data_IF_285846476986
#
_entry.id   IF_285846476986
#
_cell.length_a   1.000
_cell.length_b   1.000
_cell.length_c   1.000
_cell.angle_alpha   90.00
_cell.angle_beta   90.00
_cell.angle_gamma   90.00
#
_symmetry.space_group_name_H-M   'P 1'
#
loop_
_entity.id
_entity.type
_entity.pdbx_description
1 polymer ?
#
# COMPACT_ATOMS: atom_id res chain seq x y z
N UNK A 1 1.46 15.07 -14.17
CA UNK A 1 2.15 15.47 -13.05
C UNK A 1 1.09 15.27 -11.83
N UNK A 2 1.93 14.61 -10.85
CA UNK A 2 1.37 14.72 -9.23
C UNK A 2 1.75 15.84 -8.28
N UNK A 3 1.59 16.57 -7.90
CA UNK A 3 1.43 17.94 -6.92
C UNK A 3 1.78 16.52 -5.61
N UNK A 4 2.73 16.48 -4.61
CA UNK A 4 3.27 15.72 -3.40
C UNK A 4 2.18 17.08 -2.79
N UNK A 5 1.44 15.93 -1.60
CA UNK A 5 0.41 17.16 -0.56
C UNK A 5 0.93 16.33 0.59
N UNK A 6 1.91 16.89 1.49
CA UNK A 6 2.29 16.42 3.08
C UNK A 6 3.87 16.37 2.51
N UNK A 7 4.68 16.36 3.71
CA UNK A 7 6.12 15.90 3.79
C UNK A 7 6.20 14.50 3.60
N UNK A 8 6.60 14.25 2.63
CA UNK A 8 6.48 12.58 1.86
C UNK A 8 8.15 12.57 2.28
N UNK A 9 8.56 11.30 3.84
CA UNK A 9 9.24 10.94 3.62
C UNK A 9 10.70 9.91 2.17
N UNK A 10 9.78 9.85 1.56
CA UNK A 10 10.28 8.90 0.61
C UNK A 10 11.29 9.74 -0.68
N UNK A 11 11.81 8.97 -0.82
CA UNK A 11 13.32 9.80 -1.69
C UNK A 11 13.20 8.78 -3.11
N UNK A 12 12.44 9.64 -4.43
CA UNK A 12 11.99 9.00 -5.24
C UNK A 12 12.96 8.63 -6.42
N UNK A 13 14.43 8.73 -5.87
CA UNK A 13 15.16 8.47 -6.86
C UNK A 13 15.80 7.28 -6.92
N UNK A 14 16.11 6.54 -7.87
CA UNK A 14 16.92 5.13 -8.40
C UNK A 14 17.82 5.48 -7.48
N UNK A 15 17.96 3.86 -6.87
CA UNK A 15 19.80 3.68 -5.96
C UNK A 15 20.76 4.33 -6.64
N UNK A 16 20.80 3.70 -7.86
CA UNK A 16 22.20 3.84 -9.21
C UNK A 16 22.43 5.23 -9.50
N UNK A 17 21.19 5.49 -9.57
CA UNK A 17 20.73 7.69 -10.28
C UNK A 17 21.33 8.59 -8.78
N UNK A 18 20.86 7.94 -7.67
CA UNK A 18 21.22 8.98 -6.35
C UNK A 18 23.03 8.58 -6.15
N UNK A 19 23.60 7.40 -6.57
CA UNK A 19 25.24 7.16 -6.19
C UNK A 19 25.72 7.73 -7.32
N UNK A 20 25.34 8.16 -8.54
CA UNK A 20 25.95 8.63 -8.97
C UNK A 20 25.88 9.98 -9.12
N UNK A 21 25.17 10.69 -8.79
CA UNK A 21 24.94 11.95 -8.54
C UNK A 21 25.70 12.30 -7.49
N UNK A 22 25.56 11.61 -6.00
CA UNK A 22 26.04 11.95 -5.04
C UNK A 22 27.83 11.83 -5.42
N UNK A 23 28.15 10.93 -6.12
CA UNK A 23 29.68 10.33 -6.34
C UNK A 23 30.29 11.92 -7.21
N UNK A 24 29.27 12.23 -8.03
CA UNK A 24 29.67 13.29 -8.76
C UNK A 24 30.11 14.78 -8.07
N UNK A 25 29.30 14.55 -7.23
CA UNK A 25 29.51 16.24 -6.42
C UNK A 25 30.59 16.40 -5.40
N UNK A 26 31.40 15.12 -5.40
CA UNK A 26 32.87 15.07 -4.85
C UNK A 26 34.09 15.82 -5.84
N UNK A 27 35.09 15.89 -5.40
CA UNK A 27 36.60 16.07 -6.05
C UNK A 27 36.62 14.25 -7.04
N UNK A 28 36.74 14.73 -8.07
CA UNK A 28 37.06 13.61 -9.13
C UNK A 28 37.70 12.43 -8.45
N UNK A 29 39.03 13.14 -7.40
CA UNK A 29 39.70 11.91 -6.85
C UNK A 29 38.83 11.04 -6.34
N UNK A 30 37.95 11.60 -5.33
CA UNK A 30 37.22 10.78 -4.58
C UNK A 30 35.90 9.59 -5.08
N UNK A 31 35.56 10.22 -6.03
CA UNK A 31 34.93 9.55 -7.20
C UNK A 31 34.70 8.27 -6.55
N UNK A 32 36.21 7.47 -7.11
CA UNK A 32 36.07 5.80 -7.24
C UNK A 32 35.56 4.99 -5.21
N UNK A 33 36.04 6.27 -4.37
CA UNK A 33 35.95 5.77 -2.87
C UNK A 33 34.37 5.95 -2.73
N UNK A 34 33.62 6.92 -3.14
CA UNK A 34 31.97 7.32 -3.18
C UNK A 34 31.55 5.92 -3.60
N UNK A 35 32.01 5.35 -5.12
CA UNK A 35 31.61 4.57 -5.28
C UNK A 35 31.62 3.14 -4.91
N UNK A 36 32.58 2.82 -4.32
CA UNK A 36 33.18 1.67 -3.28
C UNK A 36 32.02 1.69 -2.23
N UNK A 37 31.96 2.67 -1.42
CA UNK A 37 31.50 3.18 -0.19
C UNK A 37 29.83 2.80 -0.09
N UNK A 38 29.51 3.12 -1.49
CA UNK A 38 28.19 3.05 -1.98
C UNK A 38 27.56 1.35 -2.38
N UNK A 39 28.92 0.73 -3.16
CA UNK A 39 28.50 -0.49 -3.25
C UNK A 39 28.51 -1.65 -1.79
N UNK A 40 29.64 -1.60 -1.07
CA UNK A 40 29.67 -2.57 -0.05
C UNK A 40 28.59 -2.39 0.60
N UNK A 41 27.98 -0.32 1.03
CA UNK A 41 27.23 -0.85 2.08
C UNK A 41 25.91 -0.88 1.47
N UNK A 42 25.62 -0.99 -0.22
CA UNK A 42 24.58 -1.76 -0.65
C UNK A 42 24.46 -3.00 -0.07
N UNK A 43 25.46 -3.64 -0.35
CA UNK A 43 25.76 -5.47 0.03
C UNK A 43 25.34 -5.47 1.19
N UNK A 44 26.27 -4.69 1.97
CA UNK A 44 25.59 -5.13 3.65
C UNK A 44 24.36 -4.64 4.05
N UNK A 45 23.14 -3.98 3.22
CA UNK A 45 22.41 -3.98 3.67
C UNK A 45 21.18 -4.95 2.82
N UNK A 46 21.33 -5.27 1.84
CA UNK A 46 21.40 -6.44 0.95
C UNK A 46 21.13 -7.91 1.50
N UNK A 47 22.14 -8.16 2.59
CA UNK A 47 22.39 -9.25 3.11
C UNK A 47 21.27 -8.90 4.18
N UNK A 48 21.30 -8.02 4.85
CA UNK A 48 20.74 -7.88 5.85
C UNK A 48 19.39 -7.73 5.66
N UNK A 49 18.47 -7.32 4.69
CA UNK A 49 17.26 -7.39 3.91
C UNK A 49 16.71 -8.82 3.86
N UNK A 50 17.80 -9.76 3.27
CA UNK A 50 17.78 -10.93 2.56
C UNK A 50 17.88 -11.89 3.75
N UNK A 51 18.22 -11.72 4.83
CA UNK A 51 17.96 -12.49 6.08
C UNK A 51 16.77 -12.30 6.51
N UNK A 52 16.12 -11.13 6.32
CA UNK A 52 14.79 -10.95 6.87
C UNK A 52 13.67 -11.38 6.23
N UNK A 53 13.73 -11.04 4.82
CA UNK A 53 13.03 -11.98 3.63
C UNK A 53 12.79 -13.09 4.20
N UNK A 54 13.77 -13.93 4.01
CA UNK A 54 13.86 -16.05 4.11
C UNK A 54 13.52 -16.25 5.59
N UNK A 55 13.21 -15.12 6.72
CA UNK A 55 12.51 -14.98 8.34
C UNK A 55 11.20 -14.86 7.89
N UNK A 56 10.90 -14.11 7.12
CA UNK A 56 9.71 -13.31 6.24
C UNK A 56 8.81 -14.59 5.85
N UNK A 57 9.73 -15.23 5.13
CA UNK A 57 9.01 -16.28 4.41
C UNK A 57 8.66 -17.41 5.07
N UNK A 58 9.62 -18.47 5.78
CA UNK A 58 9.32 -19.03 6.84
C UNK A 58 7.64 -18.75 7.90
N UNK A 59 7.80 -17.66 8.46
CA UNK A 59 7.12 -17.19 9.15
C UNK A 59 5.60 -16.94 8.70
N UNK A 60 5.91 -16.70 7.13
CA UNK A 60 4.51 -16.55 6.62
C UNK A 60 3.88 -17.79 5.55
N UNK A 61 4.65 -19.23 5.41
CA UNK A 61 4.23 -19.97 4.38
C UNK A 61 3.20 -20.82 5.07
N UNK A 62 2.64 -21.02 6.19
CA UNK A 62 1.49 -21.56 6.61
C UNK A 62 0.12 -21.00 6.39
N UNK A 63 0.39 -19.38 6.51
CA UNK A 63 -0.90 -18.66 6.37
C UNK A 63 -0.58 -18.12 4.44
N UNK A 64 0.37 -18.64 4.00
CA UNK A 64 -0.25 -17.98 2.08
C UNK A 64 -0.65 -18.78 1.44
N UNK A 65 -2.41 -18.90 1.14
CA UNK A 65 -2.44 -19.20 0.08
C UNK A 65 -2.40 -19.53 -0.89
N UNK A 66 -1.11 -19.36 -1.31
CA UNK A 66 -0.73 -19.63 -2.88
C UNK A 66 0.33 -20.63 -2.82
N UNK A 67 0.58 -21.09 -1.73
CA UNK A 67 2.00 -21.83 -1.04
C UNK A 67 1.76 -23.17 -1.69
N UNK A 68 2.85 -23.36 -2.79
CA UNK A 68 2.81 -24.72 -3.40
C UNK A 68 3.54 -25.96 -2.43
N UNK A 69 4.37 -25.56 -1.48
CA UNK A 69 5.07 -25.90 -0.44
C UNK A 69 4.06 -26.08 0.79
N UNK A 70 4.57 -27.40 1.44
CA UNK A 70 3.88 -28.07 2.64
C UNK A 70 5.09 -28.57 3.88
N UNK A 71 4.69 -28.16 4.52
CA UNK A 71 5.37 -28.29 6.03
C UNK A 71 5.31 -29.60 6.34
N UNK A 72 6.89 -30.04 6.66
CA UNK A 72 6.96 -31.61 7.11
C UNK A 72 6.25 -31.90 8.44
N UNK A 73 5.91 -31.01 9.28
CA UNK A 73 5.11 -31.39 10.47
C UNK A 73 4.25 -30.19 10.36
N UNK A 74 2.64 -30.91 10.89
CA UNK A 74 1.82 -29.98 11.36
C UNK A 74 1.49 -28.67 12.24
N UNK A 75 1.62 -27.39 12.39
CA UNK A 75 2.16 -26.98 13.84
C UNK A 75 0.99 -27.30 14.71
N UNK A 76 0.72 -27.11 16.21
CA UNK A 76 0.23 -26.71 16.68
C UNK A 76 -0.81 -25.41 16.84
N UNK A 77 -1.91 -25.49 17.35
CA UNK A 77 -2.60 -24.49 17.52
C UNK A 77 -2.02 -22.90 18.43
N UNK A 78 -1.40 -23.57 19.19
CA UNK A 78 -0.39 -22.46 19.90
C UNK A 78 0.51 -21.99 19.36
N UNK A 79 1.53 -22.88 18.70
CA UNK A 79 2.23 -22.36 17.85
C UNK A 79 2.15 -21.29 16.68
N UNK A 80 0.84 -21.87 15.58
CA UNK A 80 0.79 -21.12 14.81
C UNK A 80 0.21 -19.51 15.24
N UNK A 81 -0.37 -19.58 16.14
CA UNK A 81 -0.97 -18.31 16.33
C UNK A 81 0.16 -17.63 17.27
N UNK A 82 1.67 -17.84 17.92
CA UNK A 82 2.91 -17.39 17.71
C UNK A 82 3.70 -17.07 16.43
N UNK A 83 3.61 -17.84 15.37
CA UNK A 83 4.23 -17.96 14.47
C UNK A 83 3.34 -16.53 13.50
N UNK A 84 2.40 -16.59 13.47
CA UNK A 84 0.97 -15.42 13.12
C UNK A 84 1.75 -14.19 13.79
N UNK A 85 1.52 -14.15 15.08
CA UNK A 85 2.01 -12.99 15.81
C UNK A 85 3.28 -11.99 15.24
N UNK A 86 4.35 -13.43 15.19
CA UNK A 86 5.95 -12.57 14.63
C UNK A 86 5.94 -12.28 13.27
N UNK A 87 5.05 -12.90 12.51
CA UNK A 87 5.15 -12.89 11.23
C UNK A 87 4.46 -11.06 10.95
N UNK A 88 3.20 -10.51 12.04
CA UNK A 88 2.73 -9.44 11.27
C UNK A 88 4.04 -8.54 12.69
N UNK A 89 4.79 -8.76 13.39
CA UNK A 89 5.55 -8.09 14.08
C UNK A 89 6.58 -7.62 13.13
N UNK A 90 7.09 -8.67 12.85
CA UNK A 90 7.93 -8.25 11.26
C UNK A 90 7.86 -7.69 10.09
N UNK A 91 6.51 -7.95 9.63
CA UNK A 91 5.94 -6.96 8.63
C UNK A 91 5.76 -5.72 9.14
N UNK A 92 5.24 -5.15 10.04
CA UNK A 92 5.05 -3.73 10.74
C UNK A 92 6.49 -3.22 10.91
N UNK A 93 7.58 -3.85 11.15
CA UNK A 93 9.21 -3.06 11.15
C UNK A 93 9.53 -3.09 9.75
N UNK A 94 9.15 -3.45 8.90
CA UNK A 94 9.50 -4.19 7.74
C UNK A 94 9.04 -2.99 6.82
N UNK A 95 7.70 -2.67 7.15
CA UNK A 95 6.60 -1.55 6.42
C UNK A 95 7.23 -0.05 7.01
N UNK A 96 8.05 0.05 8.64
CA UNK A 96 7.96 1.19 8.51
C UNK A 96 9.49 1.66 8.07
N UNK A 97 10.07 0.72 7.86
CA UNK A 97 11.55 0.72 7.30
C UNK A 97 11.24 0.90 5.72
N UNK A 98 10.18 0.60 5.25
CA UNK A 98 9.57 1.39 3.97
C UNK A 98 9.43 2.78 3.85
N UNK A 99 8.77 3.28 5.18
CA UNK A 99 8.06 4.57 5.04
C UNK A 99 6.76 4.71 4.59
N UNK A 100 6.04 2.93 5.47
CA UNK A 100 4.21 3.07 5.64
C UNK A 100 4.16 2.98 6.94
N UNK A 101 2.90 4.30 6.86
CA UNK A 101 2.16 4.71 8.29
C UNK A 101 0.95 3.81 8.09
N UNK A 102 0.68 3.09 9.17
CA UNK A 102 -0.60 2.07 9.18
C UNK A 102 -1.84 3.74 8.93
N UNK A 103 -2.86 3.17 8.69
CA UNK A 103 -4.48 4.11 9.06
C UNK A 103 -5.25 3.30 9.26
N UNK A 104 -6.42 3.87 10.21
CA UNK A 104 -7.48 3.09 10.94
C UNK A 104 -8.30 3.08 10.18
N UNK A 105 -9.05 1.61 10.37
CA UNK A 105 -10.05 1.46 9.14
C UNK A 105 -11.36 3.11 9.41
N UNK A 106 -10.99 3.44 10.95
CA UNK A 106 -12.40 4.51 11.44
C UNK A 106 -11.86 5.62 10.28
N UNK A 107 -10.95 5.88 9.93
CA UNK A 107 -10.24 6.71 8.76
C UNK A 107 -11.02 6.86 7.54
N UNK A 108 -10.82 5.69 7.27
CA UNK A 108 -11.31 5.37 5.54
C UNK A 108 -12.72 5.41 6.21
N UNK A 109 -14.07 4.85 6.81
CA UNK A 109 -14.91 4.95 6.97
C UNK A 109 -15.41 6.11 6.93
N UNK A 110 -14.83 7.37 7.96
CA UNK A 110 -15.44 8.61 8.47
C UNK A 110 -15.33 9.38 6.85
N UNK A 111 -13.75 8.80 5.73
CA UNK A 111 -14.14 9.46 4.61
C UNK A 111 -15.30 9.49 3.58
N UNK A 112 -16.09 8.08 4.18
CA UNK A 112 -17.15 7.67 3.45
C UNK A 112 -18.50 8.93 3.22
N UNK A 113 -18.67 9.69 4.08
CA UNK A 113 -19.98 10.90 3.88
C UNK A 113 -20.04 12.00 2.17
N UNK A 114 -18.51 11.44 1.65
CA UNK A 114 -18.39 11.63 0.30
C UNK A 114 -18.86 10.76 -0.73
N UNK A 115 -19.75 11.13 -1.21
CA UNK A 115 -20.31 9.98 -2.53
C UNK A 115 -19.01 9.74 -3.56
N UNK A 116 -19.28 8.27 -3.25
CA UNK A 116 -18.24 7.69 -4.44
C UNK A 116 -18.45 8.79 -5.80
N UNK A 117 -17.32 8.79 -6.81
CA UNK A 117 -17.73 9.62 -7.92
C UNK A 117 -18.49 9.22 -9.13
N UNK A 118 -18.76 7.87 -8.43
CA UNK A 118 -19.23 6.89 -9.25
C UNK A 118 -21.11 6.75 -9.19
N UNK A 119 -21.32 7.59 -8.38
CA UNK A 119 -22.91 7.96 -7.47
C UNK A 119 -23.20 6.74 -6.69
N UNK A 120 -22.46 5.98 -6.30
CA UNK A 120 -23.06 4.47 -5.76
C UNK A 120 -21.79 4.76 -4.16
N UNK A 121 -23.25 4.03 -3.56
CA UNK A 121 -22.60 3.82 -2.12
C UNK A 121 -22.28 2.75 -2.01
N UNK A 122 -20.61 2.63 -1.59
CA UNK A 122 -20.10 1.25 -0.99
C UNK A 122 -20.48 1.31 0.69
N UNK A 123 -20.68 -0.01 0.94
CA UNK A 123 -20.75 0.00 2.59
C UNK A 123 -19.86 -1.56 2.65
N UNK A 124 -18.55 -1.32 3.56
CA UNK A 124 -18.15 -2.42 3.53
C UNK A 124 -18.91 -3.21 5.36
N UNK A 125 -18.83 -4.35 5.74
CA UNK A 125 -18.94 -4.71 6.77
C UNK A 125 -17.50 -4.99 7.07
N UNK A 126 -16.89 -4.59 8.35
CA UNK A 126 -15.61 -4.71 8.66
C UNK A 126 -15.81 -6.40 9.91
N UNK A 127 -17.06 -6.47 10.10
CA UNK A 127 -17.27 -7.89 10.83
C UNK A 127 -16.59 -8.82 10.16
N UNK A 128 -16.65 -8.67 8.41
CA UNK A 128 -15.95 -9.90 7.76
C UNK A 128 -14.88 -9.93 8.30
N UNK A 129 -13.90 -9.49 8.40
CA UNK A 129 -12.36 -9.54 8.73
C UNK A 129 -12.34 -10.20 10.10
N UNK A 130 -11.21 -10.90 10.68
CA UNK A 130 -10.55 -11.55 11.69
C UNK A 130 -9.47 -10.69 12.18
N UNK A 131 -8.67 -10.07 10.95
CA UNK A 131 -7.88 -9.41 10.86
C UNK A 131 -8.02 -7.72 9.60
N UNK A 132 -7.56 -7.10 9.54
CA UNK A 132 -7.78 -5.84 8.75
C UNK A 132 -6.59 -4.95 9.27
N UNK A 133 -5.82 -5.25 8.35
CA UNK A 133 -4.61 -3.92 8.38
C UNK A 133 -4.00 -2.97 7.29
N UNK A 134 -4.06 -1.90 7.07
CA UNK A 134 -4.32 -0.73 6.07
C UNK A 134 -3.04 -0.51 6.36
N UNK A 135 -2.06 0.42 5.37
CA UNK A 135 -0.48 0.54 5.08
C UNK A 135 -0.40 1.04 4.20
N UNK A 136 0.01 2.43 3.88
CA UNK A 136 0.15 3.60 3.05
C UNK A 136 1.43 4.18 3.40
N UNK A 137 1.91 4.80 1.66
CA UNK A 137 2.84 5.07 2.06
C UNK A 137 2.68 6.04 0.91
N UNK A 138 3.38 7.67 0.60
CA UNK A 138 3.63 8.58 0.07
C UNK A 138 2.05 9.30 -0.62
N UNK A 139 1.74 10.50 -0.45
CA UNK A 139 0.53 11.34 -0.72
C UNK A 139 0.86 12.13 -2.09
N UNK A 140 -0.07 12.39 -2.83
CA UNK A 140 0.10 13.19 -3.79
C UNK A 140 -1.80 13.22 -4.50
N UNK A 141 -1.56 14.29 -5.51
CA UNK A 141 -2.94 14.63 -5.80
C UNK A 141 -2.53 14.67 -7.57
N UNK A 142 -3.43 13.78 -7.83
CA UNK A 142 -3.64 13.33 -9.62
C UNK A 142 -4.34 14.17 -9.86
N UNK A 143 -3.88 14.79 -11.38
CA UNK A 143 -5.34 15.46 -11.94
C UNK A 143 -6.09 14.33 -13.05
N UNK A 144 -7.53 13.86 -12.62
CA UNK A 144 -8.25 13.45 -13.86
C UNK A 144 -9.38 14.04 -14.80
N UNK A 145 -9.57 14.05 -15.74
CA UNK A 145 -10.44 14.99 -16.48
C UNK A 145 -11.69 14.01 -16.22
N UNK A 146 -13.23 14.63 -16.13
CA UNK A 146 -14.03 13.96 -15.81
C UNK A 146 -14.72 14.49 -17.66
N UNK A 147 -15.08 13.09 -18.19
CA UNK A 147 -15.95 13.07 -19.32
C UNK A 147 -17.67 13.28 -19.26
N UNK A 148 -18.07 14.50 -19.62
CA UNK A 148 -19.46 15.09 -19.46
C UNK A 148 -19.94 14.97 -20.68
N UNK A 149 -20.54 13.35 -20.57
CA UNK A 149 -21.46 13.47 -22.27
C UNK A 149 -22.22 14.39 -22.38
N UNK A 150 -22.87 15.22 -21.84
CA UNK A 150 -23.99 15.83 -21.68
C UNK A 150 -23.36 17.24 -21.80
N UNK A 151 -22.37 18.09 -21.60
CA UNK A 151 -21.19 19.05 -22.46
C UNK A 151 -20.67 18.46 -23.18
N UNK A 152 -20.31 19.41 -24.78
CA UNK A 152 -19.91 18.85 -25.39
C UNK A 152 -18.84 20.10 -25.48
N UNK A 153 -18.37 20.36 -24.33
CA UNK A 153 -17.38 21.80 -24.30
C UNK A 153 -16.83 21.53 -22.97
N UNK A 154 -15.43 21.31 -22.97
CA UNK A 154 -14.34 21.24 -22.12
C UNK A 154 -14.57 20.00 -20.67
N UNK A 155 -14.16 19.17 -20.82
CA UNK A 155 -13.72 18.46 -19.32
C UNK A 155 -13.06 18.89 -18.31
N UNK A 156 -13.92 18.79 -17.46
CA UNK A 156 -13.55 19.47 -15.75
C UNK A 156 -12.46 18.66 -15.57
N UNK A 157 -10.90 18.87 -15.69
CA UNK A 157 -10.05 18.70 -14.27
C UNK A 157 -10.42 18.78 -13.43
N UNK A 158 -10.21 17.94 -12.60
CA UNK A 158 -10.10 17.60 -10.66
C UNK A 158 -9.21 16.63 -10.55
N UNK A 159 -8.77 17.50 -9.17
CA UNK A 159 -7.66 17.19 -8.52
C UNK A 159 -8.25 15.88 -7.38
N UNK A 160 -7.45 14.45 -7.64
CA UNK A 160 -7.57 13.55 -6.61
C UNK A 160 -6.70 12.99 -5.77
N UNK A 161 -6.96 13.50 -4.39
CA UNK A 161 -5.62 12.90 -3.45
C UNK A 161 -5.37 11.42 -3.47
N UNK A 162 -4.26 10.90 -3.58
CA UNK A 162 -3.80 10.00 -4.02
C UNK A 162 -3.29 8.98 -3.06
N UNK A 163 -2.71 7.64 -2.65
CA UNK A 163 -1.77 7.36 -2.22
C UNK A 163 -0.93 7.07 -3.30
N UNK A 164 0.27 6.83 -3.43
CA UNK A 164 1.27 6.13 -4.06
C UNK A 164 1.46 4.66 -4.23
N UNK A 165 1.54 4.12 -2.64
CA UNK A 165 1.05 2.76 -2.26
C UNK A 165 0.08 2.29 -1.11
N UNK A 166 -0.12 1.43 -1.33
CA UNK A 166 -0.94 0.72 -0.17
C UNK A 166 -1.05 -0.52 -0.27
N UNK A 167 -0.45 -1.30 0.96
CA UNK A 167 -0.48 -2.73 1.36
C UNK A 167 -1.74 -2.71 2.20
N UNK A 168 -3.12 -4.24 2.12
CA UNK A 168 -3.90 -4.50 2.65
C UNK A 168 -3.49 -5.81 3.30
N UNK A 169 -3.45 -6.32 4.53
CA UNK A 169 -3.17 -7.36 4.95
C UNK A 169 -4.03 -7.61 5.49
N UNK A 170 -5.23 -8.84 5.30
CA UNK A 170 -6.04 -9.31 6.04
C UNK A 170 -5.96 -10.88 6.05
N UNK A 171 -7.11 -11.45 7.16
CA UNK A 171 -7.49 -12.38 7.51
C UNK A 171 -9.18 -12.34 7.47
N UNK A 172 -9.73 -13.27 6.86
CA UNK A 172 -11.21 -13.84 6.97
C UNK A 172 -11.82 -14.72 7.72
N UNK A 173 -12.89 -13.95 8.76
CA UNK A 173 -13.24 -14.86 9.21
C UNK A 173 -14.47 -16.18 8.61
N UNK A 174 -14.01 -17.66 8.85
CA UNK A 174 -15.03 -18.33 8.22
C UNK A 174 -16.58 -17.85 8.21
N UNK A 175 -16.98 -17.41 7.20
CA UNK A 175 -18.55 -17.69 7.07
C UNK A 175 -18.68 -17.81 5.49
N UNK A 176 -19.98 -18.67 5.84
CA UNK A 176 -20.83 -19.27 4.23
C UNK A 176 -21.11 -18.49 3.33
N UNK A 177 -21.25 -17.08 3.79
CA UNK A 177 -22.32 -16.27 2.36
C UNK A 177 -21.43 -15.42 1.80
N UNK A 178 -19.79 -14.87 2.44
CA UNK A 178 -19.18 -13.94 1.63
C UNK A 178 -18.16 -14.73 0.39
N UNK A 179 -18.13 -16.14 0.14
CA UNK A 179 -16.86 -16.44 -0.84
C UNK A 179 -17.49 -16.51 -2.01
N UNK A 180 -16.84 -15.13 -2.24
CA UNK A 180 -16.41 -15.23 -3.47
C UNK A 180 -15.31 -16.00 -4.10
N UNK A 181 -14.27 -15.89 -4.90
CA UNK A 181 -13.59 -16.67 -5.82
C UNK A 181 -12.15 -16.21 -4.18
N UNK A 182 -12.27 -16.21 -2.93
CA UNK A 182 -11.43 -15.88 -2.57
C UNK A 182 -11.20 -17.47 -1.46
N UNK A 183 -9.56 -17.78 -1.40
CA UNK A 183 -9.70 -19.01 -0.26
C UNK A 183 -10.00 -18.15 1.08
N UNK A 184 -10.62 -18.93 1.71
CA UNK A 184 -11.27 -18.94 2.93
C UNK A 184 -10.05 -19.03 4.13
N UNK A 185 -8.71 -19.56 3.69
CA UNK A 185 -7.80 -19.55 5.39
C UNK A 185 -6.50 -18.97 4.62
N UNK A 186 -5.74 -18.47 5.17
CA UNK A 186 -4.29 -18.08 5.53
C UNK A 186 -4.71 -16.49 5.52
N UNK A 187 -4.07 -15.86 5.25
CA UNK A 187 -3.38 -14.57 5.73
C UNK A 187 -3.20 -13.94 3.83
N UNK A 188 -4.23 -12.54 3.43
CA UNK A 188 -3.84 -12.41 2.31
C UNK A 188 -3.39 -10.77 1.78
N UNK A 189 -2.11 -10.62 1.20
CA UNK A 189 -1.58 -9.88 0.99
C UNK A 189 -1.79 -9.14 0.07
N UNK A 190 -1.86 -7.90 -0.14
CA UNK A 190 -2.05 -6.88 -1.31
C UNK A 190 -1.69 -5.85 -1.47
N UNK A 191 -0.81 -5.19 -2.42
CA UNK A 191 0.08 -4.37 -2.74
C UNK A 191 -0.86 -3.82 -4.05
N UNK A 192 -0.90 -1.88 -3.57
CA UNK A 192 -1.74 -1.51 -4.60
C UNK A 192 -1.13 -0.12 -4.82
N UNK A 193 -1.34 0.09 -5.77
CA UNK A 193 -0.34 1.97 -6.37
C UNK A 193 -1.01 2.42 -7.30
N UNK A 194 -0.93 4.05 -6.50
CA UNK A 194 -2.00 4.94 -6.84
C UNK A 194 -3.17 4.98 -6.36
N UNK A 195 -3.31 4.70 -5.32
CA UNK A 195 -4.81 3.95 -5.04
C UNK A 195 -5.48 5.53 -4.29
N UNK A 196 -6.34 5.89 -5.15
CA UNK A 196 -7.08 7.23 -4.59
C UNK A 196 -7.76 7.24 -3.33
N UNK A 197 -8.02 7.84 -2.13
CA UNK A 197 -8.18 7.84 -1.03
C UNK A 197 -9.54 7.97 -1.15
N UNK A 198 -10.40 8.01 -2.36
CA UNK A 198 -12.22 7.84 -2.10
C UNK A 198 -12.20 6.37 -2.45
N UNK A 199 -11.64 5.76 -2.87
CA UNK A 199 -11.51 4.65 -3.41
C UNK A 199 -11.06 2.99 -2.75
N UNK A 200 -10.58 3.56 -0.98
CA UNK A 200 -10.04 2.56 -0.53
C UNK A 200 -11.30 1.61 0.19
N UNK A 201 -12.38 1.85 0.04
CA UNK A 201 -13.58 0.90 0.38
C UNK A 201 -13.45 -0.18 -1.21
N UNK A 202 -13.26 0.13 -2.10
CA UNK A 202 -14.03 -0.34 -3.10
C UNK A 202 -12.32 -1.79 -3.25
N UNK A 203 -11.17 -1.84 -2.59
CA UNK A 203 -10.39 -2.41 -2.97
C UNK A 203 -10.58 -3.49 -2.31
N UNK A 204 -11.04 -3.26 -0.56
CA UNK A 204 -11.11 -4.73 -0.23
C UNK A 204 -12.56 -5.58 -0.22
N UNK A 205 -12.82 -6.92 -0.13
CA UNK A 205 -13.30 -8.29 0.09
C UNK A 205 -14.46 -7.60 1.12
N UNK A 206 -15.81 -7.99 -0.03
CA UNK A 206 -17.40 -8.23 0.74
C UNK A 206 -17.83 -6.78 0.87
N UNK A 207 -17.26 -5.58 0.31
CA UNK A 207 -17.95 -4.93 -0.29
C UNK A 207 -19.24 -4.61 -1.34
N UNK A 208 -20.27 -4.41 -0.91
CA UNK A 208 -21.57 -4.41 -1.36
C UNK A 208 -22.19 -3.07 -2.03
N UNK A 209 -22.72 -3.08 -2.83
CA UNK A 209 -22.91 -1.95 -3.50
C UNK A 209 -24.36 -1.51 -3.21
N UNK A 210 -24.58 -0.78 -2.43
CA UNK A 210 -25.97 0.01 -1.86
C UNK A 210 -26.53 1.08 -3.10
N UNK A 211 -27.57 0.71 -3.41
CA UNK A 211 -28.59 1.73 -4.24
C UNK A 211 -28.28 3.29 -3.55
N UNK A 212 -28.17 4.13 -4.48
CA UNK A 212 -28.64 5.59 -3.75
C UNK A 212 -29.72 5.36 -3.72
N UNK A 213 -30.47 6.12 -3.32
CA UNK A 213 -32.09 6.54 -2.81
C UNK A 213 -32.50 7.09 -3.80
N UNK A 214 -31.81 7.74 -5.04
CA UNK A 214 -31.97 8.49 -6.10
C UNK A 214 -32.13 6.95 -6.95
N UNK A 215 -31.24 6.46 -7.11
CA UNK A 215 -31.68 5.21 -7.68
C UNK A 215 -32.87 4.21 -7.42
N UNK A 216 -32.58 3.70 -6.48
CA UNK A 216 -33.72 3.29 -5.75
C UNK A 216 -35.18 4.23 -6.21
N UNK A 217 -35.59 5.62 -6.14
CA UNK A 217 -36.63 6.40 -6.67
C UNK A 217 -36.92 6.21 -7.98
N UNK A 218 -35.83 6.00 -8.80
CA UNK A 218 -35.98 5.70 -10.06
C UNK A 218 -36.38 4.40 -10.87
N UNK A 219 -36.39 3.45 -9.82
CA UNK A 219 -36.53 1.80 -10.10
C UNK A 219 -37.99 1.79 -9.77
N UNK A 220 -38.44 1.99 -8.10
CA UNK A 220 -39.38 2.18 -7.30
C UNK A 220 -40.47 3.34 -8.26
N UNK A 221 -40.41 4.41 -8.96
CA UNK A 221 -41.11 5.84 -8.95
C UNK A 221 -42.10 5.17 -9.94
N UNK A 222 -41.35 4.23 -10.93
CA UNK A 222 -42.17 4.06 -11.93
C UNK A 222 -42.61 2.38 -11.93
N UNK A 223 -42.39 1.69 -11.06
CA UNK A 223 -43.44 0.66 -10.60
C UNK A 223 -44.45 0.71 -9.67
N UNK A 224 -44.53 2.09 -8.66
CA UNK A 224 -45.97 2.45 -8.12
C UNK A 224 -46.94 3.00 -9.25
N UNK A 225 -45.81 4.21 -9.79
CA UNK A 225 -46.95 5.33 -10.47
C UNK A 225 -47.48 4.04 -11.46
N UNK A 226 -46.98 3.26 -12.49
CA UNK A 226 -47.89 1.58 -12.69
C UNK A 226 -48.88 0.74 -12.29
N UNK A 227 -48.40 0.47 -10.45
CA UNK A 227 -49.49 -0.42 -10.16
C UNK A 227 -50.61 0.51 -9.57
N UNK A 228 -50.74 2.14 -9.59
CA UNK A 228 -51.84 3.27 -9.28
C UNK A 228 -52.63 3.20 -10.46
N UNK A 229 -52.16 3.72 -12.21
CA UNK A 229 -52.39 3.04 -12.96
C UNK A 229 -53.32 2.16 -13.57
N UNK A 230 -52.54 0.89 -12.92
CA UNK A 230 -53.05 -0.32 -13.16
C UNK A 230 -54.70 -0.53 -12.17
N UNK A 231 -54.68 -0.18 -11.04
CA UNK A 231 -55.57 -0.07 -9.95
C UNK A 231 -56.72 0.77 -10.58
N UNK A 232 -56.15 2.26 -10.92
CA UNK A 232 -56.75 3.45 -11.62
C UNK A 232 -57.73 2.81 -12.84
N UNK A 233 -57.25 2.16 -13.82
CA UNK A 233 -57.77 1.39 -14.84
C UNK A 233 -58.96 0.12 -14.40
N UNK A 234 -58.36 -0.50 -13.47
CA UNK A 234 -59.76 -1.70 -13.28
C UNK A 234 -61.00 -1.16 -12.43
N UNK A 235 -60.52 0.09 -11.77
CA UNK A 235 -61.47 0.65 -10.77
C UNK A 235 -62.37 1.21 -11.87
N UNK A 236 -61.71 1.70 -12.76
CA UNK A 236 -62.55 2.67 -14.21
C UNK A 236 -63.64 1.24 -15.12
N UNK A 237 -62.72 0.48 -15.08
CA UNK A 237 -62.99 -0.89 -15.61
C UNK A 237 -64.43 -1.19 -14.97
N UNK A 238 -64.37 -1.69 -14.30
CA UNK A 238 -65.47 -2.28 -13.25
C UNK A 238 -66.86 -1.09 -12.85
N UNK A 239 -66.46 0.55 -12.77
CA UNK A 239 -67.51 1.86 -12.86
C UNK A 239 -68.65 1.85 -14.04
N UNK A 240 -67.37 1.67 -15.32
CA UNK A 240 -68.17 1.77 -16.53
C UNK A 240 -68.33 0.47 -17.40
N UNK A 241 -69.48 -0.25 -16.80
CA UNK A 241 -70.13 -1.50 -17.14
C UNK A 241 -70.86 -1.55 -18.40
N UNK A 242 -70.72 -0.23 -19.83
CA UNK A 242 -70.96 -0.44 -20.91
C UNK A 242 -70.03 -0.57 -22.11
N UNK A 243 -68.53 -0.48 -21.29
CA UNK A 243 -67.13 -0.28 -22.27
C UNK A 243 -66.53 -1.47 -22.64
N UNK A 244 -67.10 -2.81 -22.12
CA UNK A 244 -66.11 -3.86 -22.31
C UNK A 244 -65.35 -4.40 -23.28
N UNK A 245 -65.16 -4.11 -24.22
CA UNK A 245 -64.19 -4.46 -25.06
C UNK A 245 -63.01 -3.61 -25.10
N UNK A 246 -63.41 -2.49 -25.01
CA UNK A 246 -62.88 -1.22 -24.68
C UNK A 246 -61.29 -0.94 -23.61
N UNK A 247 -62.56 -1.25 -22.26
CA UNK A 247 -61.64 -1.37 -21.41
C UNK A 247 -60.77 -2.11 -21.18
N UNK A 248 -61.00 -3.42 -21.69
CA UNK A 248 -60.17 -5.09 -21.44
C UNK A 248 -58.72 -4.29 -22.61
N UNK A 249 -58.84 -3.52 -23.48
CA UNK A 249 -57.83 -3.50 -24.54
C UNK A 249 -57.04 -2.04 -24.06
N UNK A 250 -57.08 -1.43 -23.17
CA UNK A 250 -57.10 -0.55 -22.36
C UNK A 250 -55.86 -0.95 -21.19
N UNK A 251 -56.81 -1.77 -20.48
CA UNK A 251 -55.61 -2.68 -19.43
C UNK A 251 -55.02 -3.41 -20.02
N UNK A 252 -54.70 -4.37 -20.67
CA UNK A 252 -53.81 -4.94 -21.56
C UNK A 252 -52.16 -4.01 -22.14
N UNK A 253 -52.88 -2.88 -22.97
CA UNK A 253 -52.16 -1.75 -23.36
C UNK A 253 -51.21 -1.20 -22.35
N UNK A 254 -51.71 -1.10 -20.84
CA UNK A 254 -50.82 -0.48 -19.62
C UNK A 254 -50.33 -1.84 -18.99
N UNK A 255 -50.53 -2.69 -18.97
CA UNK A 255 -50.22 -3.67 -18.42
C UNK A 255 -48.75 -4.30 -18.86
N UNK A 256 -48.99 -4.12 -20.51
CA UNK A 256 -47.44 -4.92 -21.41
C UNK A 256 -46.74 -3.37 -21.46
N UNK A 257 -47.31 -2.19 -21.28
CA UNK A 257 -46.28 -0.88 -20.87
C UNK A 257 -45.57 -0.45 -19.84
N UNK A 258 -46.17 -1.39 -19.13
CA UNK A 258 -45.70 -1.57 -17.36
C UNK A 258 -44.82 -2.49 -16.77
N UNK A 259 -44.90 -3.90 -17.59
CA UNK A 259 -44.44 -5.21 -18.39
C UNK A 259 -42.80 -4.55 -18.78
N UNK A 260 -42.93 -4.02 -19.77
CA UNK A 260 -42.27 -3.33 -20.65
C UNK A 260 -40.76 -1.90 -19.77
N UNK A 261 -41.65 -1.69 -18.97
CA UNK A 261 -40.94 -0.52 -18.50
C UNK A 261 -40.04 -1.01 -16.89
N UNK A 262 -40.80 -1.88 -16.45
CA UNK A 262 -40.06 -2.67 -15.68
C UNK A 262 -38.73 -3.52 -16.48
N UNK A 263 -38.96 -4.56 -16.92
CA UNK A 263 -38.02 -4.56 -17.56
C UNK A 263 -36.86 -3.78 -18.55
N UNK A 264 -37.03 -2.74 -18.82
CA UNK A 264 -36.03 -2.08 -18.87
C UNK A 264 -35.52 -1.11 -17.96
N UNK A 265 -36.02 -1.10 -16.68
CA UNK A 265 -35.56 -0.54 -15.61
C UNK A 265 -34.43 -1.60 -15.00
N UNK A 266 -35.17 -2.64 -14.89
CA UNK A 266 -34.04 -4.12 -14.44
C UNK A 266 -33.20 -4.07 -14.99
N UNK A 267 -33.39 -4.21 -16.68
CA UNK A 267 -31.97 -4.21 -17.37
C UNK A 267 -31.11 -2.97 -17.49
N UNK A 268 -31.76 -1.95 -17.53
CA UNK A 268 -30.79 -0.92 -17.17
C UNK A 268 -29.84 -0.76 -15.99
N UNK A 269 -30.41 -1.11 -14.57
CA UNK A 269 -30.07 -1.37 -13.27
C UNK A 269 -28.75 -2.35 -13.89
N UNK A 270 -29.10 -3.70 -13.95
CA UNK A 270 -28.33 -4.54 -14.02
C UNK A 270 -27.56 -4.26 -15.14
N UNK A 271 -27.45 -3.36 -16.34
CA UNK A 271 -26.64 -3.17 -17.43
C UNK A 271 -25.41 -2.23 -16.21
N UNK A 272 -26.26 -1.05 -15.25
CA UNK A 272 -25.15 -0.36 -14.58
C UNK A 272 -24.46 -1.43 -13.67
N UNK A 273 -24.83 -2.05 -13.15
CA UNK A 273 -24.00 -2.90 -12.01
C UNK A 273 -22.93 -3.70 -12.74
N UNK A 274 -23.63 -4.14 -14.10
CA UNK A 274 -22.31 -4.83 -14.95
C UNK A 274 -20.84 -3.75 -15.53
N UNK A 275 -21.41 -2.67 -15.52
CA UNK A 275 -20.25 -1.74 -15.77
C UNK A 275 -19.56 -1.25 -15.05
N UNK A 276 -20.41 -1.35 -13.52
CA UNK A 276 -19.59 -1.10 -12.43
C UNK A 276 -18.57 -2.04 -11.80
N UNK A 277 -18.90 -3.47 -12.39
CA UNK A 277 -18.06 -4.42 -11.73
C UNK A 277 -16.98 -4.36 -12.80
N UNK A 278 -16.81 -4.01 -13.71
CA UNK A 278 -15.95 -4.53 -15.07
C UNK A 278 -14.87 -3.13 -14.76
N UNK A 279 -15.51 -1.84 -14.60
CA UNK A 279 -15.04 -0.66 -14.16
C UNK A 279 -13.81 -0.79 -12.83
N UNK A 280 -14.29 -1.56 -11.63
CA UNK A 280 -13.94 -2.19 -10.54
C UNK A 280 -12.61 -3.08 -10.84
N UNK A 281 -12.92 -3.73 -11.71
CA UNK A 281 -12.01 -5.23 -11.94
C UNK A 281 -11.01 -4.40 -12.79
N UNK A 282 -11.24 -3.58 -13.88
CA UNK A 282 -10.56 -3.12 -15.04
C UNK A 282 -9.33 -2.09 -13.53
N UNK A 283 -9.71 -1.17 -12.46
CA UNK A 283 -8.83 -0.17 -11.93
C UNK A 283 -8.12 -1.40 -10.88
N UNK A 284 -8.85 -2.26 -10.31
CA UNK A 284 -8.02 -3.14 -9.31
C UNK A 284 -6.76 -3.72 -10.17
N UNK A 285 -7.17 -3.85 -11.35
CA UNK A 285 -6.09 -5.27 -12.54
C UNK A 285 -4.94 -4.22 -12.52
N UNK A 286 -5.11 -2.77 -12.66
CA UNK A 286 -4.15 -2.05 -12.84
C UNK A 286 -3.56 -1.33 -11.73
N UNK A 287 -3.93 -1.12 -11.11
CA UNK A 287 -3.72 -0.69 -9.34
C UNK A 287 -2.91 -1.48 -8.68
N UNK A 288 -3.34 -2.85 -8.71
CA UNK A 288 -2.57 -3.83 -8.16
C UNK A 288 -1.54 -3.93 -8.68
N UNK A 289 -0.05 -4.27 -7.45
CA UNK A 289 1.46 -4.20 -7.95
C UNK A 289 1.83 -5.81 -8.10
N UNK A 290 1.26 -6.39 -6.76
CA UNK A 290 1.63 -7.75 -6.07
C UNK A 290 0.58 -8.39 -5.14
N UNK A 291 0.39 -9.59 -4.73
CA UNK A 291 -0.50 -10.26 -3.97
C UNK A 291 0.59 -11.35 -3.24
N UNK A 292 0.34 -11.20 -1.89
CA UNK A 292 0.70 -12.73 -0.85
C UNK A 292 2.41 -12.58 -1.16
N UNK A 293 2.99 -13.47 -0.94
CA UNK A 293 4.69 -13.68 -1.06
C UNK A 293 5.24 -12.67 -2.03
N UNK A 294 4.58 -12.49 -3.28
CA UNK A 294 4.67 -11.23 -3.89
C UNK A 294 4.95 -10.49 -3.79
N UNK A 295 4.60 -9.94 -3.00
CA UNK A 295 4.15 -8.40 -1.93
C UNK A 295 4.98 -8.35 -1.06
N UNK A 296 5.34 -9.52 -0.48
CA UNK A 296 6.21 -9.67 0.67
C UNK A 296 8.35 -9.38 0.05
N UNK A 297 7.88 -10.02 -1.17
CA UNK A 297 9.52 -9.86 -1.97
C UNK A 297 9.44 -8.41 -2.24
N UNK A 298 8.69 -7.66 -3.24
CA UNK A 298 8.56 -6.12 -3.40
C UNK A 298 8.65 -5.18 -2.17
N UNK A 299 8.00 -5.61 -1.02
CA UNK A 299 8.20 -4.97 0.16
C UNK A 299 9.43 -4.57 0.69
N UNK A 300 10.20 -5.90 0.90
CA UNK A 300 11.70 -5.86 1.06
C UNK A 300 12.54 -5.19 0.28
N UNK A 301 12.43 -5.14 -0.97
CA UNK A 301 12.96 -4.39 -2.00
C UNK A 301 13.04 -2.68 -2.05
N UNK A 302 11.56 -2.70 -1.94
CA UNK A 302 11.62 -1.20 -1.85
C UNK A 302 11.79 -0.16 -0.25
N UNK A 303 11.97 -1.68 0.64
CA UNK A 303 12.53 -0.77 1.86
C UNK A 303 13.99 -0.95 2.28
N UNK A 304 14.76 -2.08 1.57
CA UNK A 304 16.12 -2.15 1.30
C UNK A 304 16.48 -0.78 0.38
N UNK A 305 15.78 -0.67 -0.61
CA UNK A 305 16.26 0.58 -1.95
C UNK A 305 16.21 1.88 -1.14
N UNK A 306 14.88 1.85 0.05
CA UNK A 306 14.76 3.49 0.80
C UNK A 306 15.90 3.27 1.95
N UNK A 307 16.37 2.49 2.29
CA UNK A 307 17.24 2.41 3.54
C UNK A 307 18.33 3.02 3.13
N UNK A 308 19.09 2.14 2.09
CA UNK A 308 20.30 2.67 1.40
C UNK A 308 20.63 3.77 1.08
N UNK A 309 19.35 4.67 0.27
CA UNK A 309 19.30 6.22 -0.48
C UNK A 309 19.19 6.71 1.08
N UNK A 310 18.55 7.38 2.07
CA UNK A 310 18.51 7.86 3.33
C UNK A 310 20.08 7.55 3.96
N UNK A 311 20.53 6.24 4.18
CA UNK A 311 21.63 6.53 4.80
C UNK A 311 23.20 7.11 4.19
N UNK A 312 22.94 6.97 2.30
CA UNK A 312 24.24 7.65 1.62
C UNK A 312 23.66 9.16 1.49
N UNK A 313 22.48 9.44 1.83
CA UNK A 313 22.36 10.78 1.60
C UNK A 313 23.24 11.46 2.63
N UNK A 314 22.33 10.77 3.98
CA UNK A 314 23.10 11.35 5.16
C UNK A 314 24.18 11.29 5.31
N UNK A 315 24.89 10.53 5.12
CA UNK A 315 26.38 10.14 4.66
C UNK A 315 27.41 11.32 4.10
N UNK A 316 26.57 11.10 2.97
CA UNK A 316 27.34 12.01 1.81
C UNK A 316 27.34 13.37 2.02
N UNK A 317 26.36 14.31 2.74
CA UNK A 317 25.94 15.47 3.02
C UNK A 317 27.09 15.91 4.50
N UNK A 318 27.15 14.64 5.68
CA UNK A 318 27.83 15.05 6.42
C UNK A 318 29.25 15.22 6.46
N UNK A 319 29.91 14.03 5.43
CA UNK A 319 31.51 14.20 4.93
C UNK A 319 31.50 15.63 4.36
N UNK A 320 30.69 15.59 3.29
CA UNK A 320 31.15 17.34 2.30
C UNK A 320 30.32 18.88 2.86
N UNK A 321 29.78 18.97 3.87
CA UNK A 321 29.09 19.95 4.35
C UNK A 321 29.07 20.18 5.51
N UNK A 322 28.92 19.04 7.01
CA UNK A 322 29.15 19.58 8.39
C UNK A 322 30.68 19.71 8.58
N UNK A 323 30.68 21.21 9.58
CA UNK A 323 31.72 21.51 10.30
C UNK A 323 32.47 20.78 10.83
N UNK A 324 33.84 20.44 11.18
CA UNK A 324 34.78 19.83 11.86
C UNK A 324 33.95 18.84 13.57
N UNK A 325 33.08 20.42 13.77
CA UNK A 325 32.39 20.16 14.99
C UNK A 325 31.38 19.00 14.99
N UNK A 326 30.92 18.22 13.54
CA UNK A 326 29.42 17.61 13.47
C UNK A 326 28.64 18.78 13.24
N UNK A 327 27.67 18.24 12.76
CA UNK A 327 25.94 18.38 13.14
C UNK A 327 24.93 17.56 13.98
N UNK A 328 24.25 18.41 14.42
CA UNK A 328 22.79 17.75 15.20
C UNK A 328 21.94 17.26 14.11
N UNK A 329 21.09 15.95 15.00
CA UNK A 329 20.27 15.48 13.91
C UNK A 329 18.98 16.54 13.18
N UNK A 330 18.51 17.20 14.02
CA UNK A 330 17.94 18.42 13.04
C UNK A 330 18.69 19.59 12.00
N UNK A 331 19.69 19.92 12.05
CA UNK A 331 20.73 20.55 11.29
C UNK A 331 20.63 19.39 9.73
N UNK A 332 21.20 17.96 9.88
CA UNK A 332 21.81 17.13 8.88
C UNK A 332 19.98 16.80 8.40
N UNK A 333 18.96 16.71 8.93
CA UNK A 333 17.78 16.90 8.28
C UNK A 333 17.16 17.40 7.42
N UNK A 334 18.08 19.34 7.83
CA UNK A 334 17.08 20.27 6.90
C UNK A 334 17.89 20.35 5.93
N UNK A 335 19.51 19.67 6.27
CA UNK A 335 20.14 19.90 4.84
C UNK A 335 20.03 18.87 3.89
N UNK A 336 19.81 17.72 4.42
CA UNK A 336 19.40 16.75 3.19
C UNK A 336 18.16 16.75 3.12
N UNK A 337 16.96 17.29 3.40
CA UNK A 337 15.65 17.82 2.82
C UNK A 337 15.86 18.92 2.21
N UNK A 338 16.76 20.21 2.01
CA UNK A 338 17.20 21.42 1.29
C UNK A 338 18.47 20.80 0.00
N UNK A 339 18.84 20.17 0.29
CA UNK A 339 19.22 18.74 -1.15
C UNK A 339 18.54 18.21 -1.71
N UNK A 340 17.52 17.54 -1.22
CA UNK A 340 16.43 16.87 -2.17
C UNK A 340 15.68 17.80 -2.90
N UNK A 341 15.11 18.60 -2.20
CA UNK A 341 14.11 20.03 -2.49
C UNK A 341 15.13 20.78 -3.65
N UNK A 342 16.27 20.91 -3.55
CA UNK A 342 17.36 21.60 -4.80
C UNK A 342 17.08 20.25 -5.98
N UNK A 343 17.11 19.43 -6.02
CA UNK A 343 17.55 17.92 -6.87
C UNK A 343 16.00 17.53 -7.30
N UNK A 344 15.01 17.57 -6.46
CA UNK A 344 13.55 17.16 -7.54
C UNK A 344 12.73 18.21 -7.50
N UNK A 345 13.17 19.06 -7.19
CA UNK A 345 12.64 20.62 -7.66
C UNK A 345 10.78 20.76 -7.19
N UNK A 346 10.59 19.76 -6.09
CA UNK A 346 9.68 20.36 -5.12
C UNK A 346 10.02 19.91 -3.66
N UNK A 347 8.90 20.42 -2.07
CA UNK A 347 9.50 19.89 -1.18
C UNK A 347 9.49 18.36 -1.05
N UNK A 348 10.36 18.06 -0.31
CA UNK A 348 10.73 16.34 0.31
C UNK A 348 11.26 16.51 1.47
N UNK A 349 10.64 15.72 2.08
CA UNK A 349 10.88 15.55 3.88
C UNK A 349 12.14 14.88 3.99
N UNK A 350 12.78 14.48 4.99
CA UNK A 350 13.69 13.71 5.43
C UNK A 350 13.72 13.33 6.81
N UNK A 351 14.17 11.82 6.97
CA UNK A 351 13.90 11.62 8.32
C UNK A 351 15.58 11.05 8.86
N UNK A 352 15.66 12.10 9.18
CA UNK A 352 17.22 11.29 9.55
C UNK A 352 17.55 10.05 10.44
N UNK A 353 16.60 10.38 11.89
CA UNK A 353 17.20 9.18 12.67
C UNK A 353 17.28 7.63 12.56
N UNK A 354 16.81 7.51 12.13
CA UNK A 354 16.61 5.65 11.47
C UNK A 354 18.02 6.12 10.71
N UNK A 355 18.12 6.59 9.57
CA UNK A 355 19.57 6.78 8.29
C UNK A 355 20.73 6.96 9.77
N UNK A 356 20.72 7.65 10.52
CA UNK A 356 21.79 8.25 11.59
C UNK A 356 21.81 7.11 12.51
N UNK A 357 20.56 6.06 12.99
CA UNK A 357 21.02 4.68 13.88
C UNK A 357 21.88 3.66 12.98
N UNK A 358 21.16 3.69 11.81
CA UNK A 358 22.19 2.59 11.08
C UNK A 358 24.24 3.24 10.72
N UNK A 359 23.86 4.32 10.20
CA UNK A 359 25.45 4.94 10.55
C UNK A 359 26.23 4.89 11.49
N UNK A 360 25.69 4.63 12.80
CA UNK A 360 26.48 4.50 14.08
C UNK A 360 26.54 3.07 14.14
N UNK A 361 25.74 2.62 13.98
CA UNK A 361 25.86 0.64 14.21
C UNK A 361 26.74 0.55 12.76
N UNK A 362 26.87 0.80 11.88
CA UNK A 362 28.03 0.76 10.89
C UNK A 362 29.55 1.58 11.47
N UNK A 363 29.65 1.90 12.36
CA UNK A 363 30.46 2.69 12.96
C UNK A 363 30.80 3.55 11.56
N UNK A 364 30.35 4.10 10.86
CA UNK A 364 30.65 5.37 9.77
C UNK A 364 30.72 6.88 10.78
N UNK A 365 29.61 6.41 11.26
CA UNK A 365 29.47 7.88 11.67
C UNK A 365 29.70 7.89 13.25
N UNK A 366 30.19 8.93 14.17
CA UNK A 366 30.64 9.30 15.39
C UNK A 366 29.26 9.70 16.14
N UNK A 367 28.56 9.95 17.53
CA UNK A 367 27.72 11.10 18.30
C UNK A 367 28.80 10.91 19.59
N UNK A 368 29.25 12.29 19.21
CA UNK A 368 29.56 12.80 20.90
C UNK A 368 28.55 13.96 21.48
N UNK A 369 28.18 14.55 22.51
CA UNK A 369 27.75 15.46 22.90
C UNK A 369 26.17 15.79 21.79
N UNK A 370 25.25 14.89 21.49
CA UNK A 370 24.35 15.32 19.98
C UNK A 370 25.01 15.70 19.34
N UNK A 371 26.11 15.46 18.82
CA UNK A 371 26.59 16.08 17.58
C UNK A 371 27.47 14.76 17.05
N UNK A 372 26.73 14.48 15.17
CA UNK A 372 26.94 13.66 14.64
C UNK A 372 28.37 13.79 13.47
N UNK A 373 29.56 13.17 13.79
CA UNK A 373 30.80 13.43 13.22
C UNK A 373 30.84 12.27 11.68
N UNK A 374 31.10 12.19 10.64
CA UNK A 374 31.58 11.37 9.62
C UNK A 374 32.71 10.64 10.08
N UNK A 375 33.24 9.54 9.84
CA UNK A 375 34.54 9.27 9.55
C UNK A 375 34.91 9.97 8.50
N UNK A 376 36.13 10.02 7.75
CA UNK A 376 37.07 10.08 6.47
C UNK A 376 36.19 9.30 5.59
N UNK A 377 36.11 9.47 4.28
CA UNK A 377 35.58 8.87 3.19
C UNK A 377 36.29 7.04 3.15
N UNK A 378 37.39 7.66 2.59
CA UNK A 378 38.67 5.85 2.94
C UNK A 378 38.65 5.22 4.27
N UNK A 379 38.17 5.63 5.35
CA UNK A 379 38.52 4.75 6.71
C UNK A 379 37.07 4.49 7.08
N UNK A 380 36.26 4.80 6.58
CA UNK A 380 34.49 4.43 6.54
C UNK A 380 34.34 3.43 5.65
N UNK A 381 35.21 3.10 4.16
CA UNK A 381 35.05 2.73 3.14
C UNK A 381 35.66 1.27 3.69
N UNK A 382 37.08 1.04 4.56
CA UNK A 382 37.80 0.20 5.17
C UNK A 382 37.15 -0.82 6.23
N UNK A 383 36.31 0.33 6.90
CA UNK A 383 35.46 -0.41 7.97
C UNK A 383 34.30 -0.80 7.25
N UNK A 384 33.36 -0.37 6.23
CA UNK A 384 32.30 -1.44 5.62
C UNK A 384 32.91 -2.92 5.14
N UNK A 385 34.21 -2.48 4.96
CA UNK A 385 34.81 -3.65 4.46
C UNK A 385 35.48 -4.60 5.32
N UNK A 386 35.48 -4.10 6.40
CA UNK A 386 35.93 -5.51 7.62
C UNK A 386 34.95 -5.49 8.01
N UNK A 387 33.31 -5.16 8.28
CA UNK A 387 32.42 -5.19 8.52
C UNK A 387 31.62 -6.61 7.87
N UNK A 388 32.21 -6.25 6.24
CA UNK A 388 31.61 -7.41 5.22
C UNK A 388 32.82 -8.83 5.30
N UNK A 389 33.56 -8.31 5.04
CA UNK A 389 34.79 -10.05 5.71
C UNK A 389 34.55 -10.86 6.91
N UNK A 390 33.96 -9.91 8.31
CA UNK A 390 33.35 -10.34 8.98
C UNK A 390 31.96 -11.14 9.65
N UNK A 391 31.65 -10.95 7.78
CA UNK A 391 30.25 -11.84 8.14
C UNK A 391 30.00 -13.15 7.68
N UNK A 392 30.92 -14.14 7.49
CA UNK A 392 31.38 -15.59 7.03
C UNK A 392 32.64 -16.01 7.53
N UNK A 393 33.00 -15.79 8.89
CA UNK A 393 34.16 -16.19 9.43
C UNK A 393 34.20 -17.68 9.16
N UNK A 394 35.59 -18.31 9.33
CA UNK A 394 35.63 -19.33 8.52
C UNK A 394 35.79 -20.65 9.89
N UNK A 395 35.32 -19.83 11.15
CA UNK A 395 35.68 -21.00 11.92
C UNK A 395 34.01 -20.81 12.88
N UNK A 396 33.18 -20.72 12.17
CA UNK A 396 31.75 -20.08 12.75
C UNK A 396 31.12 -21.46 12.63
N UNK A 397 30.26 -22.15 13.43
CA UNK A 397 29.71 -23.78 13.81
C UNK A 397 28.80 -23.55 13.01
N UNK A 398 27.89 -22.16 12.41
CA UNK A 398 26.67 -22.05 12.17
C UNK A 398 26.53 -20.79 10.92
N UNK A 399 26.29 -20.87 9.78
CA UNK A 399 26.02 -20.45 8.60
C UNK A 399 25.10 -19.19 9.06
N UNK A 400 24.36 -19.12 9.86
CA UNK A 400 23.37 -18.00 10.94
C UNK A 400 24.75 -17.09 11.50
N UNK A 401 25.36 -17.09 11.96
CA UNK A 401 26.31 -16.18 12.81
C UNK A 401 26.74 -15.09 12.22
N UNK A 402 26.85 -15.15 10.91
CA UNK A 402 27.35 -13.91 10.53
C UNK A 402 26.05 -13.04 10.25
N UNK A 403 24.87 -13.27 10.00
CA UNK A 403 23.62 -12.91 9.25
C UNK A 403 23.36 -12.39 11.03
N UNK A 404 23.64 -13.33 12.31
CA UNK A 404 22.96 -12.90 13.05
C UNK A 404 23.71 -11.78 13.87
N UNK A 405 24.94 -11.18 13.83
CA UNK A 405 25.93 -10.27 13.46
C UNK A 405 25.75 -8.63 12.74
N UNK A 406 25.20 -8.83 12.06
CA UNK A 406 25.16 -8.16 11.13
C UNK A 406 23.29 -7.57 11.52
N UNK A 407 22.40 -8.55 11.33
CA UNK A 407 21.38 -8.29 12.12
C UNK A 407 21.59 -7.43 12.93
N UNK A 408 22.62 -8.12 14.28
CA UNK A 408 22.78 -7.15 15.63
C UNK A 408 23.67 -5.67 15.13
N UNK A 409 24.05 -5.24 14.33
CA UNK A 409 24.48 -4.27 13.70
C UNK A 409 23.49 -3.26 13.37
N UNK A 410 22.81 -3.79 11.99
CA UNK A 410 21.68 -3.16 11.56
C UNK A 410 20.30 -2.72 12.28
N UNK A 411 20.39 -4.39 12.79
CA UNK A 411 19.37 -3.94 13.62
C UNK A 411 18.62 -3.48 15.11
N UNK A 412 17.34 -3.25 15.35
CA UNK A 412 17.04 -2.74 16.77
C UNK A 412 17.52 -4.28 17.11
N UNK A 413 17.88 -4.50 18.41
CA UNK A 413 18.77 -5.81 18.99
C UNK A 413 17.23 -6.74 19.99
N UNK A 414 16.01 -6.42 19.16
CA UNK A 414 15.07 -6.71 19.28
C UNK A 414 14.71 -8.30 18.00
N UNK A 415 15.55 -7.98 16.80
CA UNK A 415 15.45 -8.74 15.91
C UNK A 415 16.04 -9.75 16.29
N UNK A 416 17.07 -9.68 16.91
CA UNK A 416 18.05 -10.38 16.94
C UNK A 416 17.45 -11.76 17.88
N UNK A 417 16.02 -11.74 18.81
CA UNK A 417 15.46 -12.51 19.07
C UNK A 417 14.84 -13.08 18.70
N UNK A 418 14.22 -12.74 17.81
CA UNK A 418 13.17 -13.27 16.44
C UNK A 418 14.19 -14.27 15.80
N UNK A 419 15.14 -13.66 15.19
CA UNK A 419 16.48 -14.43 14.31
C UNK A 419 17.14 -15.13 14.91
N UNK A 420 17.20 -15.60 16.48
CA UNK A 420 17.54 -16.98 17.11
C UNK A 420 16.70 -18.28 16.92
N UNK A 421 16.84 -18.69 16.17
CA UNK A 421 16.09 -20.21 15.83
C UNK A 421 16.58 -20.98 16.97
N UNK A 422 16.28 -21.69 17.62
CA UNK A 422 16.73 -22.97 18.18
C UNK A 422 16.80 -24.10 17.06
N UNK A 423 17.50 -24.10 16.40
CA UNK A 423 17.69 -25.39 15.32
C UNK A 423 19.30 -25.92 15.55
#
# INVERSE_FOLDING_TARGET
MTEPVGEDHFIPLRKAELAGLLASQGADADRQEWLRFFGISSALFHHYFQVQLDHLKDLYAPFDPDTDTRPLTDLDPAAELEQESAFFELLERLLQQGNFRQIAWEQVATGQVRRSRLGLQMRMDPSVFERLEIHVRGESVMERKRENWWKLWEPKRYKVPIHHRMLLALRLKPRPEITGDLPREGIHLKLFRRVPKEDLEMLLPGSRLRLSGLDKGLVGFPLVTGVIMLLGNALLAILSAGFGVLGSLLSWSAAIALGGYGFRSYSAWKSKRMHYNLRVSKHLYFQKLDSNLGAVLRLVDEAEEQECREAWLAYHVLVNHAPAAGWTATQLEAHCAGWLTGVLDHRAGFEVGDALGKLLRLEVVAEETGLYRPLPLREAVMKLDAIWDGLFPTNAHTMNEGACRLAEKLGDGKITKVLNPRF
#
